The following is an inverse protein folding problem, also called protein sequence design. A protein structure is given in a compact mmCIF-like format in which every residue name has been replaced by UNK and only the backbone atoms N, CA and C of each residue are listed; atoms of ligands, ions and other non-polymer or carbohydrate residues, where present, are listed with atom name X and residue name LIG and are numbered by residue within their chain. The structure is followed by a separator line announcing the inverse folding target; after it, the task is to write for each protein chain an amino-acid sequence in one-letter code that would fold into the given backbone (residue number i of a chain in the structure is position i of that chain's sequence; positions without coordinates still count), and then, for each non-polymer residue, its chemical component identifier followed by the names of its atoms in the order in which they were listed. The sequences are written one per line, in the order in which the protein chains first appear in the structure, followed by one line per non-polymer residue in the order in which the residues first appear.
data_IF_322482236875
#
_entry.id   IF_322482236875
#
_cell.length_a   1.000
_cell.length_b   1.000
_cell.length_c   1.000
_cell.angle_alpha   90.00
_cell.angle_beta   90.00
_cell.angle_gamma   90.00
#
_symmetry.space_group_name_H-M   'P 1'
#
loop_
_entity.id
_entity.type
_entity.pdbx_description
1 polymer ?
#
# COMPACT_ATOMS: atom_id res chain seq x y z
N UNK A 1 -21.13 -6.00 -15.77
CA UNK A 1 -19.83 -6.36 -14.88
C UNK A 1 -18.97 -5.63 -15.23
N UNK A 2 -19.01 -4.24 -14.50
CA UNK A 2 -17.33 -3.84 -14.87
C UNK A 2 -16.17 -4.44 -14.82
N UNK A 3 -15.63 -4.68 -15.64
CA UNK A 3 -14.28 -5.27 -15.59
C UNK A 3 -13.24 -4.52 -14.92
N UNK A 4 -12.55 -5.09 -13.90
CA UNK A 4 -11.87 -4.25 -12.89
C UNK A 4 -10.09 -4.32 -13.19
N UNK A 5 -10.51 -3.59 -14.68
CA UNK A 5 -8.86 -3.17 -15.72
C UNK A 5 -8.47 -1.74 -15.29
N UNK A 6 -8.52 -1.63 -13.93
CA UNK A 6 -7.95 -0.23 -13.46
C UNK A 6 -6.54 -0.75 -12.97
N UNK A 7 -5.68 0.71 -12.76
CA UNK A 7 -3.95 0.15 -11.91
C UNK A 7 -4.64 0.03 -10.18
N UNK A 8 -3.71 -0.51 -9.63
CA UNK A 8 -3.54 -0.57 -8.08
C UNK A 8 -4.02 0.62 -7.96
N UNK A 9 -3.57 1.30 -8.22
CA UNK A 9 -3.94 3.33 -7.59
C UNK A 9 -5.22 3.22 -7.62
N UNK A 10 -6.11 3.17 -8.23
CA UNK A 10 -6.99 3.40 -9.05
C UNK A 10 -7.73 2.49 -8.47
N UNK A 11 -7.89 1.15 -8.01
CA UNK A 11 -8.48 0.16 -7.50
C UNK A 11 -9.16 0.71 -6.17
N UNK A 12 -7.61 1.63 -5.24
CA UNK A 12 -7.44 1.52 -4.12
C UNK A 12 -8.13 3.02 -3.66
N UNK A 13 -8.08 4.06 -4.65
CA UNK A 13 -8.68 5.24 -4.81
C UNK A 13 -10.59 4.77 -4.84
N UNK A 14 -10.45 4.06 -5.88
CA UNK A 14 -12.32 3.46 -5.46
C UNK A 14 -12.84 3.00 -4.66
N UNK A 15 -11.94 2.27 -3.99
CA UNK A 15 -11.89 1.33 -2.62
C UNK A 15 -12.29 2.29 -1.11
N UNK A 16 -11.26 3.11 -1.66
CA UNK A 16 -11.68 4.19 -0.10
C UNK A 16 -12.43 4.92 -0.51
N UNK A 17 -13.05 5.45 -1.57
CA UNK A 17 -14.61 6.11 -2.15
C UNK A 17 -15.89 5.86 -1.77
N UNK A 18 -15.96 4.31 -2.11
CA UNK A 18 -17.03 3.67 -1.78
C UNK A 18 -17.15 3.26 -0.52
N UNK A 19 -16.14 3.05 0.57
CA UNK A 19 -15.88 3.00 1.89
C UNK A 19 -15.60 4.83 2.67
N UNK A 20 -16.21 5.87 1.91
CA UNK A 20 -16.22 6.87 2.56
C UNK A 20 -14.79 6.80 3.46
N UNK A 21 -13.94 6.53 3.07
CA UNK A 21 -12.09 6.52 3.57
C UNK A 21 -11.69 7.70 2.98
N UNK A 22 -10.48 9.01 3.21
CA UNK A 22 -9.36 9.83 3.01
C UNK A 22 -8.89 9.04 2.02
N UNK A 23 -8.85 9.88 0.90
CA UNK A 23 -8.04 9.65 -0.72
C UNK A 23 -6.46 9.09 -0.60
N UNK A 24 -6.27 7.94 -0.85
CA UNK A 24 -4.71 7.49 -0.35
C UNK A 24 -3.59 8.13 -0.62
N UNK A 25 -3.03 8.22 0.63
CA UNK A 25 -1.79 9.34 0.14
C UNK A 25 -0.40 8.59 0.29
N UNK A 26 0.22 8.73 -0.64
CA UNK A 26 1.75 7.82 -1.31
C UNK A 26 2.70 8.68 -0.71
N UNK A 27 3.98 8.45 0.07
CA UNK A 27 4.99 8.18 0.19
C UNK A 27 6.23 7.86 -0.75
N UNK A 28 7.33 8.56 -0.93
CA UNK A 28 8.20 7.84 -1.98
C UNK A 28 9.15 7.66 -0.95
N UNK A 29 10.06 6.53 -0.94
CA UNK A 29 11.06 6.60 -0.06
C UNK A 29 12.49 5.90 -1.32
N UNK A 30 13.90 7.01 -0.80
CA UNK A 30 15.17 6.49 -1.33
C UNK A 30 15.96 5.98 -0.58
N UNK A 31 16.82 5.23 -1.04
CA UNK A 31 17.76 4.30 -0.26
C UNK A 31 19.08 4.11 -1.14
N UNK A 32 20.52 5.34 -0.31
CA UNK A 32 21.57 5.05 -1.60
C UNK A 32 22.57 4.27 -1.47
N UNK A 33 22.36 3.52 -2.82
CA UNK A 33 22.98 2.08 -2.53
C UNK A 33 24.31 2.07 -3.38
N UNK A 34 25.51 2.99 -3.06
CA UNK A 34 26.73 3.56 -3.69
C UNK A 34 26.05 4.55 -4.98
N UNK A 35 26.45 3.79 -6.44
CA UNK A 35 25.84 4.43 -7.20
C UNK A 35 24.75 4.14 -7.85
N UNK A 36 24.07 3.79 -7.41
CA UNK A 36 22.17 3.55 -7.56
C UNK A 36 21.75 3.99 -6.73
N UNK A 37 20.86 4.89 -6.66
CA UNK A 37 18.98 4.75 -5.80
C UNK A 37 18.28 3.55 -5.97
N UNK A 38 17.50 3.33 -5.20
CA UNK A 38 16.77 2.09 -4.78
C UNK A 38 15.67 3.23 -3.84
N UNK A 39 14.65 2.65 -4.61
CA UNK A 39 12.97 3.76 -4.76
C UNK A 39 11.99 2.60 -3.96
N UNK A 40 11.16 2.96 -3.20
CA UNK A 40 10.25 2.15 -2.39
C UNK A 40 8.85 3.12 -2.23
N UNK A 41 8.11 2.45 -1.98
CA UNK A 41 6.36 3.75 -1.66
C UNK A 41 6.02 3.03 -0.78
N UNK A 42 5.22 4.18 0.15
CA UNK A 42 4.00 3.51 1.44
C UNK A 42 2.86 4.71 1.11
N UNK A 43 1.61 3.74 1.30
CA UNK A 43 -0.07 4.68 0.92
C UNK A 43 -0.26 4.30 2.55
N UNK A 44 -0.75 5.50 2.93
CA UNK A 44 -1.63 5.68 4.20
C UNK A 44 -3.23 5.21 3.47
N UNK A 45 -3.57 4.79 4.37
CA UNK A 45 -5.53 4.69 4.40
C UNK A 45 -5.82 3.94 5.58
N UNK A 46 -6.91 4.83 6.09
CA UNK A 46 -7.62 4.60 7.11
C UNK A 46 -6.70 4.99 8.19
N UNK A 47 -5.83 5.62 8.32
CA UNK A 47 -5.30 5.51 9.45
C UNK A 47 -3.42 4.89 9.41
N UNK A 48 -3.80 3.44 9.03
CA UNK A 48 -2.69 2.44 8.71
C UNK A 48 -1.73 2.82 7.54
N UNK A 49 -0.32 2.77 7.56
CA UNK A 49 0.38 2.34 6.31
C UNK A 49 0.95 1.50 5.83
N UNK A 50 0.55 1.04 4.68
CA UNK A 50 1.03 -0.20 3.63
C UNK A 50 1.90 0.22 2.84
N UNK A 51 3.06 -0.72 2.82
CA UNK A 51 4.65 -0.65 2.46
C UNK A 51 4.68 -1.31 0.63
N UNK A 52 5.35 -1.27 -0.09
CA UNK A 52 5.47 -2.35 -1.39
C UNK A 52 6.87 -3.10 -0.78
N UNK A 53 6.41 -4.20 -1.23
CA UNK A 53 7.17 -5.27 -1.15
C UNK A 53 8.60 -5.59 -1.07
N UNK A 54 8.97 -5.05 -2.35
CA UNK A 54 9.99 -4.43 -3.01
C UNK A 54 10.85 -2.87 -2.77
N UNK A 55 11.95 -2.99 -3.52
CA UNK A 55 12.69 -2.26 -3.72
C UNK A 55 13.01 -2.01 -5.25
N UNK A 56 12.56 -0.89 -6.09
CA UNK A 56 12.78 -0.61 -7.60
C UNK A 56 13.61 0.46 -7.47
N UNK A 57 14.57 0.42 -9.25
CA UNK A 57 14.89 1.44 -9.71
C UNK A 57 14.22 2.82 -9.72
N UNK A 58 15.25 3.86 -10.03
CA UNK A 58 14.36 5.15 -10.85
C UNK A 58 13.38 5.31 -11.59
N UNK A 59 13.34 4.45 -12.59
CA UNK A 59 12.67 4.08 -13.67
C UNK A 59 10.96 3.95 -12.97
N UNK A 60 10.87 3.02 -12.31
CA UNK A 60 9.88 2.36 -11.93
C UNK A 60 9.49 2.63 -10.49
N UNK A 61 9.31 3.98 -9.98
CA UNK A 61 8.92 4.00 -9.40
C UNK A 61 7.34 4.39 -9.17
N UNK A 62 6.13 4.37 -10.71
CA UNK A 62 5.23 3.85 -10.56
C UNK A 62 4.74 2.57 -9.96
N UNK A 63 5.73 1.52 -10.55
CA UNK A 63 5.64 -0.09 -9.98
C UNK A 63 5.51 -0.03 -8.24
N UNK A 64 6.57 0.93 -7.47
CA UNK A 64 6.41 0.76 -6.21
C UNK A 64 5.35 1.23 -5.36
N UNK A 65 4.10 2.34 -6.25
CA UNK A 65 3.15 2.78 -5.93
C UNK A 65 2.17 1.40 -5.92
N UNK A 66 1.97 0.91 -7.52
CA UNK A 66 0.97 0.38 -7.60
C UNK A 66 1.32 -0.84 -6.84
N UNK A 67 2.70 -1.65 -6.06
CA UNK A 67 2.66 -2.39 -5.21
C UNK A 67 2.36 -2.03 -3.73
N UNK A 68 2.68 -1.16 -3.30
CA UNK A 68 1.96 -1.02 -2.07
C UNK A 68 0.38 -0.68 -2.40
N UNK A 69 -0.42 -0.01 -3.34
CA UNK A 69 -1.91 -0.05 -3.31
C UNK A 69 -2.34 -1.50 -3.26
N UNK A 70 -1.53 -2.30 -4.19
CA UNK A 70 -1.68 -3.89 -4.07
C UNK A 70 -2.06 -4.23 -2.52
N UNK A 71 -1.32 -4.07 -1.70
CA UNK A 71 -1.16 -4.58 -0.42
C UNK A 71 -2.06 -3.52 0.45
N UNK A 72 -2.45 -2.39 0.11
CA UNK A 72 -3.65 -1.86 0.65
C UNK A 72 -4.84 -2.06 0.11
N UNK A 73 -4.88 -2.65 -1.02
CA UNK A 73 -6.48 -3.04 -1.34
C UNK A 73 -6.62 -4.60 -0.92
N UNK A 74 -5.54 -5.43 -0.83
CA UNK A 74 -5.78 -6.82 0.07
C UNK A 74 -6.40 -6.39 0.96
N UNK A 75 -5.90 -5.90 2.12
CA UNK A 75 -5.92 -5.47 3.43
C UNK A 75 -7.16 -4.80 3.18
N UNK A 76 -7.54 -3.75 2.81
CA UNK A 76 -9.07 -3.79 2.81
C UNK A 76 -10.13 -4.86 2.80
N UNK A 77 -10.12 -5.20 1.40
CA UNK A 77 -11.16 -6.52 0.76
C UNK A 77 -10.85 -7.64 1.57
N UNK A 78 -9.61 -8.20 2.22
CA UNK A 78 -9.75 -9.17 2.93
C UNK A 78 -10.24 -9.28 4.50
N UNK A 79 -10.60 -7.72 5.19
CA UNK A 79 -11.36 -7.53 6.16
C UNK A 79 -12.80 -7.60 6.03
N UNK A 80 -13.21 -8.79 5.18
CA UNK A 80 -14.93 -8.65 5.67
C UNK A 80 -14.57 -9.68 7.27
N UNK A 81 -15.80 -8.84 7.75
CA UNK A 81 -15.39 -9.08 9.48
C UNK A 81 -15.48 -10.15 10.16
N UNK A 82 -14.40 -11.07 10.70
CA UNK A 82 -14.07 -11.66 11.23
C UNK A 82 -13.70 -10.92 12.92
N UNK A 83 -14.44 -11.20 13.49
CA UNK A 83 -13.42 -10.25 14.89
C UNK A 83 -12.63 -9.85 15.25
N UNK A 84 -12.37 -8.61 16.27
CA UNK A 84 -11.01 -8.37 16.34
C UNK A 84 -10.70 -9.39 17.59
N UNK A 85 -9.28 -10.24 16.94
CA UNK A 85 -8.14 -10.39 17.97
C UNK A 85 -7.65 -9.51 18.31
N UNK A 86 -7.77 -9.26 19.62
CA UNK A 86 -6.62 -8.27 20.29
C UNK A 86 -5.25 -9.54 20.55
N UNK A 87 -4.40 -9.46 20.23
CA UNK A 87 -3.35 -9.86 20.88
C UNK A 87 -2.15 -9.15 20.05
N UNK A 88 -1.45 -8.04 21.14
CA UNK A 88 0.08 -8.33 22.13
C UNK A 88 1.13 -7.88 21.73
N UNK A 89 1.68 -6.36 21.97
CA UNK A 89 3.44 -6.55 21.98
C UNK A 89 3.60 -7.46 22.37
N UNK A 90 4.83 -7.84 21.43
CA UNK A 90 6.06 -8.75 20.85
C UNK A 90 7.55 -7.93 21.73
N UNK A 91 7.64 -7.75 23.01
CA UNK A 91 9.20 -7.73 23.86
C UNK A 91 9.95 -8.33 23.21
N UNK A 92 11.12 -7.47 22.78
CA UNK A 92 12.87 -7.74 22.33
C UNK A 92 13.63 -8.95 23.64
N UNK A 93 14.24 -10.06 23.29
CA UNK A 93 15.13 -10.29 24.01
C UNK A 93 16.33 -10.29 23.25
#
# INVERSE_FOLDING_TARGET
MAYNTGTWQEKLDEACREREIQAPMFQLMSDRRGGRTAWTSAVTVYGVQHRARFWYDGKNLNNAKEDAAEVAVKWLTSSAPSSPATSRSGRWS
#
